data_IF_983502469015
#
_entry.id   IF_983502469015
#
_cell.length_a   1.000
_cell.length_b   1.000
_cell.length_c   1.000
_cell.angle_alpha   90.00
_cell.angle_beta   90.00
_cell.angle_gamma   90.00
#
_symmetry.space_group_name_H-M   'P 1'
#
loop_
_entity.id
_entity.type
_entity.pdbx_description
1 polymer ?
#
# COMPACT_ATOMS: atom_id res chain seq x y z
N UNK A 1 30.99 -37.78 -16.68
CA UNK A 1 29.98 -38.38 -16.73
C UNK A 1 29.24 -36.61 -16.32
N UNK A 2 28.65 -35.99 -16.86
CA UNK A 2 27.72 -35.09 -16.35
C UNK A 2 26.37 -35.36 -15.76
N UNK A 3 26.67 -35.16 -14.44
CA UNK A 3 25.24 -36.32 -13.94
C UNK A 3 24.19 -34.78 -13.91
N UNK A 4 23.81 -34.79 -14.82
CA UNK A 4 22.17 -33.23 -14.63
C UNK A 4 21.69 -33.52 -13.71
N UNK A 5 21.86 -32.20 -12.77
CA UNK A 5 21.05 -31.56 -11.33
C UNK A 5 22.82 -30.72 -10.66
N UNK A 6 22.23 -30.31 -9.42
CA UNK A 6 22.51 -29.01 -8.50
C UNK A 6 23.30 -30.47 -7.78
N UNK A 7 25.22 -30.12 -7.70
CA UNK A 7 25.45 -30.88 -6.95
C UNK A 7 25.37 -31.04 -5.87
N UNK A 8 25.18 -32.25 -5.04
CA UNK A 8 24.48 -32.53 -3.66
C UNK A 8 25.39 -31.81 -2.09
N UNK A 9 26.51 -31.50 -2.75
CA UNK A 9 27.76 -30.56 -2.01
C UNK A 9 27.80 -29.16 -2.43
N UNK A 10 27.16 -28.33 -3.32
CA UNK A 10 26.74 -26.86 -2.98
C UNK A 10 25.74 -26.99 -1.88
N UNK A 11 25.76 -26.95 -0.70
CA UNK A 11 24.95 -25.98 -0.08
C UNK A 11 25.56 -24.41 -0.44
N UNK A 12 24.37 -23.70 -0.99
CA UNK A 12 24.49 -22.07 -1.41
C UNK A 12 24.51 -21.79 0.02
N UNK A 13 25.84 -22.12 0.70
CA UNK A 13 26.45 -21.00 1.77
C UNK A 13 25.75 -19.73 1.43
N UNK A 14 24.87 -19.04 1.68
CA UNK A 14 24.77 -17.48 2.26
C UNK A 14 25.81 -17.78 3.31
N UNK A 15 27.16 -17.84 2.82
CA UNK A 15 27.94 -17.17 4.22
C UNK A 15 27.30 -15.70 4.74
N UNK A 16 26.80 -15.05 5.81
CA UNK A 16 26.47 -14.26 5.92
C UNK A 16 27.78 -13.57 6.18
N UNK A 17 28.71 -13.09 5.39
CA UNK A 17 30.13 -12.54 5.76
C UNK A 17 29.89 -11.39 6.80
N UNK A 18 30.97 -11.78 7.56
CA UNK A 18 31.09 -11.04 8.96
C UNK A 18 30.24 -9.39 8.57
N UNK A 19 30.68 -8.85 6.98
CA UNK A 19 30.53 -7.43 6.76
C UNK A 19 28.98 -7.31 6.35
N UNK A 20 28.27 -8.38 6.57
CA UNK A 20 27.14 -8.03 6.44
C UNK A 20 26.09 -8.18 7.55
N UNK A 21 26.51 -8.18 8.95
CA UNK A 21 26.50 -8.05 10.67
C UNK A 21 26.98 -6.92 10.95
N UNK A 22 25.99 -6.10 11.63
CA UNK A 22 26.45 -4.61 12.17
C UNK A 22 25.99 -4.86 13.73
N UNK A 23 26.63 -3.64 14.56
CA UNK A 23 25.98 -3.25 15.47
C UNK A 23 25.76 -1.57 15.27
N UNK A 24 24.62 -1.35 16.00
CA UNK A 24 23.91 -0.04 15.33
C UNK A 24 23.38 0.93 16.66
N UNK A 25 23.32 2.06 17.25
CA UNK A 25 23.07 2.86 17.88
C UNK A 25 21.86 3.55 17.24
N UNK A 26 20.79 3.19 18.43
CA UNK A 26 19.41 4.22 17.31
C UNK A 26 19.06 5.28 18.38
N UNK A 27 19.07 6.40 17.31
CA UNK A 27 19.05 7.87 17.11
C UNK A 27 18.25 8.33 17.12
N UNK A 28 17.01 7.71 16.90
CA UNK A 28 15.36 8.12 16.63
C UNK A 28 14.77 6.74 16.21
N UNK A 29 13.05 6.68 16.70
CA UNK A 29 12.53 6.32 15.70
C UNK A 29 11.48 7.45 15.24
N UNK A 30 11.10 7.40 13.69
CA UNK A 30 10.17 7.83 12.68
C UNK A 30 8.88 7.00 12.37
N UNK A 31 7.75 7.49 12.66
CA UNK A 31 6.66 7.18 12.70
C UNK A 31 6.30 7.96 10.63
N UNK A 32 5.39 7.30 10.35
CA UNK A 32 5.06 7.64 9.57
C UNK A 32 3.44 7.09 9.03
N UNK A 33 2.37 7.52 8.57
CA UNK A 33 1.39 7.06 8.57
C UNK A 33 1.34 6.89 6.95
N UNK A 34 0.77 5.12 7.18
CA UNK A 34 0.08 4.28 5.73
C UNK A 34 -0.86 5.20 5.22
N UNK A 35 -1.60 5.21 3.66
CA UNK A 35 -3.19 5.46 3.24
C UNK A 35 -4.15 4.96 4.47
N UNK A 36 -3.95 4.15 4.58
CA UNK A 36 -5.08 3.21 5.96
C UNK A 36 -4.76 3.98 6.80
N UNK A 37 -4.19 5.18 7.70
CA UNK A 37 -3.82 6.15 8.86
C UNK A 37 -2.83 4.98 9.75
N UNK A 38 -2.69 3.83 9.68
CA UNK A 38 -1.32 3.06 10.28
C UNK A 38 0.01 3.96 10.29
N UNK A 39 0.61 3.73 11.72
CA UNK A 39 1.86 4.31 11.58
C UNK A 39 3.26 3.60 11.21
N UNK A 40 3.72 3.43 10.79
CA UNK A 40 4.64 2.37 10.30
C UNK A 40 5.98 3.12 11.02
N UNK A 41 7.06 2.54 11.64
CA UNK A 41 8.25 2.88 12.62
C UNK A 41 9.13 2.45 11.45
N UNK A 42 10.16 3.52 11.20
CA UNK A 42 11.56 3.21 10.51
C UNK A 42 12.69 3.84 11.72
N UNK A 43 13.28 2.74 11.87
CA UNK A 43 14.65 3.16 12.56
C UNK A 43 15.55 3.57 12.56
N UNK A 44 16.15 4.73 12.77
CA UNK A 44 17.14 5.89 12.61
C UNK A 44 18.54 5.26 13.39
N UNK A 45 19.50 5.21 12.69
CA UNK A 45 20.60 4.64 13.58
C UNK A 45 22.06 6.03 13.35
N UNK A 46 22.89 6.11 13.90
CA UNK A 46 24.14 6.34 13.44
C UNK A 46 24.69 5.75 12.39
N UNK A 47 25.02 6.51 11.14
CA UNK A 47 25.78 5.81 10.42
C UNK A 47 26.94 4.78 10.47
N UNK A 48 26.27 3.40 10.11
CA UNK A 48 27.00 1.86 10.10
C UNK A 48 27.37 1.56 8.28
N UNK A 49 28.31 1.01 7.98
CA UNK A 49 28.95 0.47 6.81
C UNK A 49 28.85 -1.03 7.02
N UNK A 50 27.34 -1.51 6.26
CA UNK A 50 27.18 -2.60 6.09
C UNK A 50 27.07 -3.44 4.79
N UNK A 51 27.88 -4.44 4.49
CA UNK A 51 27.94 -4.80 3.03
C UNK A 51 28.57 -4.06 1.87
N UNK A 52 29.50 -2.88 2.25
CA UNK A 52 29.70 -1.74 1.34
C UNK A 52 29.43 -0.95 1.31
N UNK A 53 28.14 -0.73 2.14
CA UNK A 53 26.78 0.57 1.87
C UNK A 53 26.70 0.90 3.09
N UNK A 54 26.62 2.41 3.64
CA UNK A 54 26.21 3.71 4.40
C UNK A 54 24.84 3.22 4.55
N UNK A 55 24.80 2.32 5.68
CA UNK A 55 23.10 2.40 6.44
C UNK A 55 23.25 3.48 7.46
N UNK A 56 21.86 4.09 7.06
CA UNK A 56 21.24 5.35 8.22
C UNK A 56 20.10 4.81 8.86
N UNK A 57 18.88 4.28 8.27
CA UNK A 57 17.92 3.53 8.61
C UNK A 57 17.71 1.92 8.52
N UNK A 58 16.79 1.23 9.31
CA UNK A 58 16.35 -0.06 9.23
C UNK A 58 15.17 0.04 9.59
N UNK A 59 13.85 -0.67 8.75
CA UNK A 59 12.91 -1.09 9.25
C UNK A 59 12.10 -1.04 10.64
N UNK A 60 11.44 -1.14 11.07
CA UNK A 60 11.48 -1.32 12.43
C UNK A 60 9.87 -2.13 12.61
N UNK A 61 9.30 -2.78 12.02
CA UNK A 61 8.49 -3.93 11.47
C UNK A 61 6.84 -3.48 11.76
N UNK A 62 6.26 -3.55 13.46
CA UNK A 62 5.18 -2.72 13.92
C UNK A 62 5.20 -1.83 15.10
N UNK A 63 4.40 -1.73 15.35
CA UNK A 63 4.24 -0.73 16.94
C UNK A 63 4.88 -1.99 17.99
N UNK A 64 4.26 -2.44 17.82
CA UNK A 64 4.63 -3.88 19.06
C UNK A 64 6.06 -3.88 19.27
N UNK A 65 6.80 -4.38 18.31
CA UNK A 65 8.05 -4.73 17.92
C UNK A 65 8.83 -3.57 18.64
N UNK A 66 8.36 -2.09 18.21
CA UNK A 66 9.24 -0.90 18.54
C UNK A 66 8.85 -1.16 20.39
N UNK A 67 7.30 -1.33 20.64
CA UNK A 67 7.22 -1.02 21.94
C UNK A 67 7.88 -2.32 23.11
N UNK A 68 7.91 -3.40 22.48
CA UNK A 68 8.13 -4.71 23.54
C UNK A 68 9.63 -4.48 23.47
N UNK A 69 10.44 -4.40 22.84
CA UNK A 69 11.67 -4.48 22.62
C UNK A 69 12.73 -3.24 22.99
N UNK A 70 11.51 -2.13 23.60
CA UNK A 70 12.02 -1.04 23.56
C UNK A 70 13.25 0.04 22.89
N UNK A 71 12.96 0.28 22.07
CA UNK A 71 13.44 0.81 20.20
C UNK A 71 13.18 1.62 20.75
N UNK A 72 14.28 3.35 21.51
CA UNK A 72 14.33 3.84 21.10
C UNK A 72 15.68 4.63 21.47
N UNK A 73 15.55 6.43 21.72
CA UNK A 73 17.24 6.83 21.45
C UNK A 73 18.21 6.07 22.93
N UNK A 74 19.27 5.37 22.41
CA UNK A 74 20.13 4.82 23.18
C UNK A 74 20.00 3.49 22.69
N UNK A 75 18.94 2.88 22.62
CA UNK A 75 19.27 1.09 22.37
C UNK A 75 20.23 0.55 21.11
N UNK A 76 20.33 -0.11 21.28
CA UNK A 76 21.76 -0.91 20.44
C UNK A 76 21.12 -1.83 19.77
N UNK A 77 21.27 -2.20 18.77
CA UNK A 77 20.89 -3.43 17.48
C UNK A 77 21.67 -4.03 17.34
N UNK A 78 21.71 -5.12 16.67
CA UNK A 78 21.97 -5.79 15.45
C UNK A 78 21.43 -5.78 14.08
N UNK A 79 21.99 -5.37 13.35
CA UNK A 79 21.64 -5.30 12.06
C UNK A 79 21.97 -6.31 11.00
N UNK A 80 21.52 -6.87 10.50
CA UNK A 80 21.81 -7.84 8.79
C UNK A 80 21.23 -7.39 8.00
N UNK A 81 22.11 -7.79 6.84
CA UNK A 81 21.80 -7.49 5.24
C UNK A 81 21.95 -8.82 4.72
N UNK A 82 21.25 -9.44 4.17
CA UNK A 82 21.33 -10.51 2.79
C UNK A 82 21.20 -9.86 1.32
N UNK A 83 22.72 -9.90 0.82
CA UNK A 83 22.54 -9.23 -0.44
C UNK A 83 22.28 -7.92 -0.41
N UNK A 84 21.25 -7.64 -1.73
CA UNK A 84 21.02 -6.02 -1.69
C UNK A 84 19.90 -5.64 -0.84
N UNK A 85 19.25 -6.49 -0.14
CA UNK A 85 17.83 -6.62 0.44
C UNK A 85 17.89 -5.15 1.79
N UNK A 86 17.36 -4.87 2.08
CA UNK A 86 17.20 -3.61 3.26
C UNK A 86 17.42 -3.92 4.62
N UNK A 87 18.39 -4.04 5.32
CA UNK A 87 18.77 -4.02 6.41
C UNK A 87 17.54 -4.40 7.53
N UNK A 88 17.75 -5.41 8.09
CA UNK A 88 17.17 -5.94 8.88
C UNK A 88 17.12 -5.96 10.50
N UNK A 89 16.67 -5.83 11.48
CA UNK A 89 17.08 -5.52 12.88
C UNK A 89 16.80 -7.64 13.40
N UNK A 90 18.23 -7.85 13.42
CA UNK A 90 18.62 -9.13 14.26
C UNK A 90 18.11 -9.27 15.37
N UNK A 91 18.12 -8.24 16.42
CA UNK A 91 18.58 -8.66 17.49
C UNK A 91 18.47 -7.23 18.43
N UNK A 92 17.98 -6.89 19.51
CA UNK A 92 18.07 -5.69 20.30
C UNK A 92 19.09 -6.40 21.44
N UNK A 93 20.58 -5.58 21.28
CA UNK A 93 21.13 -6.20 22.55
C UNK A 93 21.48 -5.36 23.44
N UNK A 94 21.05 -4.05 23.51
CA UNK A 94 20.42 -3.08 24.60
C UNK A 94 19.38 -2.39 24.49
N UNK A 95 18.63 -2.74 25.09
CA UNK A 95 16.75 -2.20 25.20
C UNK A 95 17.41 -0.29 25.64
N UNK A 96 16.38 0.69 25.06
CA UNK A 96 16.41 2.16 26.03
C UNK A 96 15.62 1.77 27.05
N UNK A 97 15.96 3.28 27.40
CA UNK A 97 15.07 3.80 28.94
C UNK A 97 13.40 3.14 28.40
N UNK A 98 12.97 4.02 27.64
CA UNK A 98 11.40 3.55 26.43
C UNK A 98 11.65 3.53 25.49
N UNK A 99 10.66 3.38 25.06
CA UNK A 99 10.32 2.91 23.26
C UNK A 99 9.87 4.65 22.78
N UNK A 100 10.24 4.46 21.53
CA UNK A 100 10.26 5.98 21.40
C UNK A 100 8.34 5.42 20.07
N UNK A 101 7.66 5.87 21.20
CA UNK A 101 6.45 5.94 20.36
C UNK A 101 6.08 7.51 19.82
N UNK A 102 5.32 7.25 18.53
CA UNK A 102 4.63 8.62 17.88
C UNK A 102 4.59 9.68 19.14
N UNK A 103 4.34 10.86 18.99
CA UNK A 103 4.16 12.35 19.06
C UNK A 103 2.66 11.92 18.85
N UNK A 104 2.30 11.77 17.56
CA UNK A 104 0.76 11.71 17.71
C UNK A 104 -0.28 11.17 18.37
N UNK A 105 -1.47 11.80 18.75
CA UNK A 105 -2.74 10.63 19.01
C UNK A 105 -2.77 9.47 18.32
N UNK A 106 -2.79 8.33 18.82
CA UNK A 106 -3.03 6.74 17.84
C UNK A 106 -3.65 5.99 19.02
N UNK A 107 -4.54 5.21 18.47
CA UNK A 107 -4.86 4.21 19.22
C UNK A 107 -4.39 2.44 18.64
N UNK A 108 -4.05 1.77 19.47
CA UNK A 108 -3.56 0.28 19.05
C UNK A 108 -4.89 -0.54 18.29
N UNK A 109 -4.73 -1.62 17.16
CA UNK A 109 -5.31 -2.17 16.77
C UNK A 109 -6.07 -3.59 17.81
N UNK A 110 -7.11 -4.44 17.33
CA UNK A 110 -7.51 -4.92 18.27
C UNK A 110 -6.50 -6.06 18.54
N UNK A 111 -5.54 -6.94 17.70
CA UNK A 111 -4.48 -7.72 17.93
C UNK A 111 -3.21 -7.24 18.63
N UNK A 112 -2.98 -5.65 18.90
CA UNK A 112 -2.31 -4.85 19.67
C UNK A 112 -0.78 -4.95 19.16
N UNK A 113 -0.71 -4.97 17.49
CA UNK A 113 0.31 -5.13 16.82
C UNK A 113 0.41 -3.89 16.10
N UNK A 114 -0.25 -3.06 15.52
CA UNK A 114 -0.21 -1.92 14.69
C UNK A 114 -1.31 -0.80 15.66
N UNK A 115 -0.57 0.06 15.58
CA UNK A 115 -1.44 1.36 15.59
C UNK A 115 -2.12 2.28 14.51
N UNK A 116 -2.94 2.76 15.09
CA UNK A 116 -3.26 4.19 13.77
C UNK A 116 -3.80 5.49 14.50
N UNK A 117 -3.57 6.05 13.43
CA UNK A 117 -3.92 7.62 14.00
C UNK A 117 -5.20 8.01 14.62
N UNK A 118 -5.53 8.54 15.51
CA UNK A 118 -6.94 8.78 15.82
C UNK A 118 -7.74 9.44 14.95
N UNK A 119 -7.19 10.40 13.99
CA UNK A 119 -7.41 11.23 13.06
C UNK A 119 -7.13 11.23 11.85
N UNK A 120 -7.37 10.23 11.32
CA UNK A 120 -6.72 9.68 10.08
C UNK A 120 -6.99 10.86 8.98
N UNK A 121 -8.53 10.50 8.81
CA UNK A 121 -9.28 11.69 7.90
C UNK A 121 -8.67 13.04 7.22
N UNK A 122 -8.12 13.95 8.80
CA UNK A 122 -7.86 15.38 8.56
C UNK A 122 -5.97 15.33 8.34
N UNK A 123 -5.34 13.72 8.35
CA UNK A 123 -4.13 13.81 8.17
C UNK A 123 -3.59 14.46 6.64
N UNK A 124 -2.81 15.22 6.28
CA UNK A 124 -2.68 15.27 5.46
C UNK A 124 -1.52 14.74 4.63
N UNK A 125 -0.63 13.86 5.29
CA UNK A 125 0.05 12.79 4.44
C UNK A 125 -0.83 11.49 4.47
N UNK A 126 -1.92 11.19 4.95
CA UNK A 126 -2.68 10.14 4.82
C UNK A 126 -3.28 10.53 3.56
N UNK A 127 -4.31 11.74 3.64
CA UNK A 127 -4.89 12.29 1.87
C UNK A 127 -3.86 12.15 0.76
N UNK A 128 -2.68 12.13 1.04
CA UNK A 128 -1.61 12.42 -0.39
C UNK A 128 -1.70 10.51 -0.59
N UNK A 129 -1.23 9.93 0.10
CA UNK A 129 -1.38 8.40 -0.31
C UNK A 129 -2.50 7.91 -0.80
N UNK A 130 -3.49 8.57 -0.19
CA UNK A 130 -4.78 7.70 -0.77
C UNK A 130 -4.96 8.45 -2.13
N UNK A 131 -4.61 9.76 -2.87
CA UNK A 131 -4.91 10.07 -3.89
C UNK A 131 -4.20 9.33 -4.93
N UNK A 132 -2.71 9.73 -4.45
CA UNK A 132 -1.60 8.87 -5.20
C UNK A 132 -1.86 7.74 -5.16
N UNK A 133 -2.04 6.77 -4.44
CA UNK A 133 -2.61 5.44 -4.54
C UNK A 133 -3.42 4.88 -5.33
N UNK A 134 -4.42 5.62 -5.51
CA UNK A 134 -5.95 5.86 -6.30
C UNK A 134 -4.92 5.53 -8.00
N UNK A 135 -4.85 6.82 -7.82
CA UNK A 135 -4.06 7.13 -9.35
C UNK A 135 -2.80 6.18 -10.24
N UNK A 136 -1.98 5.94 -8.79
CA UNK A 136 -0.95 4.90 -9.61
C UNK A 136 -1.79 3.40 -9.52
N UNK A 137 -2.72 2.76 -8.60
CA UNK A 137 -3.42 1.79 -8.69
C UNK A 137 -3.76 1.87 -10.14
N UNK A 138 -4.61 2.84 -10.83
CA UNK A 138 -5.01 2.64 -11.96
C UNK A 138 -3.94 3.02 -13.41
N UNK A 139 -2.65 3.34 -13.18
CA UNK A 139 -1.47 3.29 -13.81
C UNK A 139 -1.32 4.59 -14.46
N UNK A 140 -1.61 5.61 -13.69
CA UNK A 140 -2.01 6.68 -14.16
C UNK A 140 -0.30 7.59 -14.29
N UNK A 141 0.21 7.63 -15.11
CA UNK A 141 1.24 8.64 -15.31
C UNK A 141 1.59 10.00 -14.82
N UNK A 142 2.57 10.34 -13.68
CA UNK A 142 2.48 11.82 -13.17
C UNK A 142 1.84 12.27 -12.36
N UNK A 143 0.88 10.94 -11.45
CA UNK A 143 0.59 11.65 -10.13
C UNK A 143 1.33 10.70 -9.58
N UNK A 144 2.68 11.52 -8.78
CA UNK A 144 2.92 11.01 -7.75
C UNK A 144 2.60 11.84 -6.39
N UNK A 145 3.61 11.38 -5.05
CA UNK A 145 3.02 12.22 -4.10
C UNK A 145 3.21 14.00 -4.01
N UNK A 146 4.36 14.15 -4.85
CA UNK A 146 4.64 15.49 -4.85
C UNK A 146 3.95 16.49 -5.86
N UNK A 147 3.10 15.61 -6.67
CA UNK A 147 2.42 16.31 -7.53
C UNK A 147 0.80 16.24 -7.44
N UNK A 148 0.41 15.17 -6.21
CA UNK A 148 -0.71 15.48 -5.37
C UNK A 148 -0.93 16.49 -4.54
N UNK A 149 0.59 16.40 -3.86
CA UNK A 149 0.41 17.49 -3.19
C UNK A 149 0.10 18.84 -3.66
N UNK A 150 0.75 19.18 -4.78
CA UNK A 150 0.05 20.45 -5.92
C UNK A 150 -0.74 20.31 -6.01
N UNK A 151 -1.81 19.64 -5.76
CA UNK A 151 -3.04 19.25 -6.40
C UNK A 151 -3.97 20.10 -4.83
N UNK A 152 -3.37 19.21 -4.08
CA UNK A 152 -4.28 19.11 -2.66
C UNK A 152 -4.10 20.82 -2.24
N UNK A 153 -3.09 21.25 -2.84
CA UNK A 153 -2.70 22.94 -2.49
C UNK A 153 -3.58 23.20 -3.22
N UNK A 154 -3.70 23.37 -4.18
CA UNK A 154 -4.89 24.45 -5.44
C UNK A 154 -5.99 23.69 -5.09
N UNK A 155 -6.35 23.30 -3.97
CA UNK A 155 -8.00 23.15 -3.47
C UNK A 155 -8.48 21.86 -3.99
N UNK A 156 -7.53 21.18 -5.29
CA UNK A 156 -8.11 19.72 -5.31
C UNK A 156 -8.09 18.67 -4.50
N UNK A 157 -8.07 18.68 -3.50
CA UNK A 157 -8.19 17.62 -2.31
C UNK A 157 -8.33 16.31 -1.89
N UNK A 158 -9.37 15.85 -3.25
CA UNK A 158 -10.17 14.54 -3.19
C UNK A 158 -9.97 13.88 -4.73
N UNK A 159 -10.52 12.36 -4.80
CA UNK A 159 -10.10 11.87 -5.42
C UNK A 159 -11.19 12.42 -6.85
N UNK A 160 -12.84 12.49 -6.22
CA UNK A 160 -13.78 13.42 -7.03
C UNK A 160 -13.76 14.51 -7.12
N UNK A 161 -12.84 15.53 -6.93
CA UNK A 161 -12.66 16.89 -7.28
C UNK A 161 -11.39 16.61 -8.45
N UNK A 162 -10.52 15.99 -8.32
CA UNK A 162 -9.50 15.64 -9.22
C UNK A 162 -10.19 14.92 -10.87
N UNK A 163 -10.93 14.26 -10.54
CA UNK A 163 -12.02 13.53 -11.83
C UNK A 163 -12.72 14.66 -12.11
N UNK A 164 -13.18 15.46 -11.95
CA UNK A 164 -13.74 16.51 -12.98
C UNK A 164 -13.02 17.81 -12.84
N UNK A 165 -11.98 17.78 -12.82
CA UNK A 165 -10.83 18.88 -13.33
C UNK A 165 -11.01 18.83 -14.75
N UNK A 166 -11.09 20.28 -15.12
CA UNK A 166 -11.21 20.37 -16.52
C UNK A 166 -9.45 20.90 -16.94
N UNK A 167 -9.24 20.95 -18.32
CA UNK A 167 -7.97 21.34 -18.36
C UNK A 167 -7.21 22.71 -18.15
N UNK A 168 -8.08 23.73 -17.89
CA UNK A 168 -7.87 24.88 -17.42
C UNK A 168 -7.80 25.38 -15.87
N UNK A 169 -8.38 23.90 -15.27
CA UNK A 169 -7.86 23.70 -13.88
C UNK A 169 -6.26 23.02 -13.51
N UNK A 170 -5.95 22.11 -14.41
CA UNK A 170 -4.67 22.10 -13.97
C UNK A 170 -3.71 23.03 -14.43
N UNK A 171 -3.91 24.16 -15.27
CA UNK A 171 -2.93 25.22 -15.15
C UNK A 171 -3.08 26.30 -13.96
N UNK A 172 -3.88 26.34 -13.50
CA UNK A 172 -3.57 27.15 -12.56
C UNK A 172 -3.04 25.98 -11.19
N UNK A 173 -2.66 25.15 -11.06
CA UNK A 173 -1.87 24.31 -10.32
C UNK A 173 -0.41 24.61 -10.65
N UNK A 174 0.55 25.12 -9.30
CA UNK A 174 1.67 25.55 -9.63
C UNK A 174 2.90 24.71 -9.89
N UNK A 175 3.46 24.95 -11.18
CA UNK A 175 4.22 23.95 -11.37
C UNK A 175 3.80 23.06 -13.02
N UNK A 176 2.64 23.05 -13.18
CA UNK A 176 2.05 22.45 -14.74
C UNK A 176 1.46 23.40 -15.65
N UNK A 177 2.01 23.13 -16.27
CA UNK A 177 2.21 23.71 -17.80
C UNK A 177 1.60 22.88 -18.90
N UNK A 178 1.41 23.74 -19.74
CA UNK A 178 0.32 22.97 -20.91
C UNK A 178 0.53 21.65 -21.07
N UNK A 179 1.44 21.07 -21.43
CA UNK A 179 1.56 19.83 -21.83
C UNK A 179 1.90 18.62 -20.56
N UNK A 180 1.96 19.19 -19.73
CA UNK A 180 1.79 18.33 -18.34
C UNK A 180 -0.07 18.23 -18.07
N UNK A 181 -0.61 19.11 -18.12
CA UNK A 181 -2.04 19.81 -17.94
C UNK A 181 -2.58 18.84 -18.47
N UNK A 182 -2.56 18.95 -20.30
CA UNK A 182 -2.99 17.98 -21.10
C UNK A 182 -2.49 16.26 -21.13
N UNK A 183 -2.00 15.84 -20.63
CA UNK A 183 -1.85 14.53 -20.30
C UNK A 183 -1.63 14.15 -19.48
N UNK A 184 -2.35 14.76 -17.91
CA UNK A 184 -3.07 14.38 -17.21
C UNK A 184 -4.45 14.23 -17.53
N UNK A 185 -4.89 15.26 -17.56
CA UNK A 185 -6.16 15.36 -18.17
C UNK A 185 -6.93 13.98 -19.03
N UNK A 186 -6.06 13.86 -20.24
CA UNK A 186 -6.20 12.76 -21.04
C UNK A 186 -6.20 11.26 -20.48
N UNK A 187 -4.93 11.23 -19.75
CA UNK A 187 -4.70 10.18 -18.82
C UNK A 187 -5.41 9.48 -18.18
N UNK A 188 -5.96 10.46 -17.22
CA UNK A 188 -6.78 10.02 -15.91
C UNK A 188 -8.26 9.58 -16.85
N UNK A 189 -8.89 10.36 -17.95
CA UNK A 189 -9.60 10.22 -18.59
C UNK A 189 -9.41 8.34 -19.69
N UNK A 190 -8.54 8.33 -19.66
CA UNK A 190 -8.53 7.01 -20.53
C UNK A 190 -8.11 6.05 -19.45
N UNK A 191 -7.64 6.40 -18.14
CA UNK A 191 -7.26 5.01 -17.26
C UNK A 191 -8.47 4.46 -16.27
N UNK A 192 -9.42 6.00 -16.46
CA UNK A 192 -10.45 5.48 -15.53
C UNK A 192 -11.99 4.98 -16.56
N UNK A 193 -11.81 5.16 -17.53
CA UNK A 193 -12.68 4.72 -18.73
C UNK A 193 -12.39 3.15 -18.81
N UNK A 194 -11.50 3.02 -18.78
CA UNK A 194 -11.02 1.26 -19.11
C UNK A 194 -10.58 0.40 -17.74
N UNK A 195 -10.73 1.37 -16.61
CA UNK A 195 -10.40 0.46 -15.58
C UNK A 195 -11.77 -0.33 -15.12
N UNK A 196 -11.45 -1.61 -15.29
CA UNK A 196 -12.47 -2.59 -15.05
C UNK A 196 -12.90 -2.25 -13.43
N UNK A 197 -14.02 -2.93 -12.64
CA UNK A 197 -14.56 -2.65 -11.77
C UNK A 197 -14.69 -2.85 -10.25
N UNK A 198 -13.50 -3.93 -10.72
CA UNK A 198 -12.99 -4.83 -9.31
C UNK A 198 -11.31 -3.75 -9.11
N UNK A 199 -11.22 -2.70 -10.27
CA UNK A 199 -9.31 -2.06 -10.28
C UNK A 199 -10.24 -1.14 -8.95
N UNK A 200 -11.48 -0.44 -9.72
CA UNK A 200 -11.88 0.39 -8.73
C UNK A 200 -12.18 0.12 -7.69
N UNK A 201 -12.94 -0.81 -7.00
CA UNK A 201 -13.01 -0.86 -5.65
C UNK A 201 -11.60 -1.26 -5.34
N UNK A 202 -10.91 -1.97 -5.54
CA UNK A 202 -9.33 -1.79 -4.82
C UNK A 202 -8.60 -0.31 -4.45
N UNK A 203 -8.71 0.39 -5.59
CA UNK A 203 -7.84 1.70 -5.72
C UNK A 203 -8.44 3.00 -4.71
N UNK A 204 -9.69 2.69 -4.65
CA UNK A 204 -10.53 3.80 -4.07
C UNK A 204 -10.27 3.60 -2.14
N UNK A 205 -9.68 2.54 -2.02
CA UNK A 205 -9.44 2.54 -0.12
C UNK A 205 -10.74 2.66 0.04
N UNK A 206 -12.25 2.03 -0.07
CA UNK A 206 -13.49 2.19 0.65
C UNK A 206 -13.66 0.99 1.70
N UNK A 207 -12.83 -0.44 1.05
CA UNK A 207 -13.37 -1.29 1.71
C UNK A 207 -11.92 -1.65 2.91
N UNK A 208 -11.11 -0.49 3.00
CA UNK A 208 -9.84 -0.81 3.91
C UNK A 208 -9.06 -1.76 3.80
N UNK A 209 -8.44 -2.36 4.50
CA UNK A 209 -6.65 -3.08 4.46
C UNK A 209 -7.38 -4.12 4.48
N UNK A 210 -6.32 -4.86 3.28
CA UNK A 210 -6.56 -6.43 2.97
C UNK A 210 -7.34 -7.03 1.69
N UNK A 211 -7.82 -5.79 0.93
CA UNK A 211 -8.81 -5.81 -0.39
C UNK A 211 -7.93 -5.71 -1.08
N UNK A 212 -7.09 -6.19 -2.02
CA UNK A 212 -5.99 -6.22 -2.71
C UNK A 212 -6.77 -6.31 -4.23
N UNK A 213 -6.57 -6.12 -5.70
CA UNK A 213 -6.99 -5.96 -6.67
C UNK A 213 -7.18 -7.41 -6.98
N UNK A 214 -6.66 -8.55 -6.37
CA UNK A 214 -6.32 -9.75 -6.67
C UNK A 214 -8.09 -10.08 -6.21
N UNK A 215 -7.66 -9.76 -4.97
CA UNK A 215 -8.96 -10.31 -3.86
C UNK A 215 -10.47 -9.87 -4.67
N UNK A 216 -10.17 -8.61 -4.73
CA UNK A 216 -11.52 -7.57 -5.40
C UNK A 216 -11.95 -8.35 -7.10
N UNK A 217 -10.97 -9.03 -7.51
CA UNK A 217 -11.01 -9.55 -9.13
C UNK A 217 -11.64 -11.09 -8.46
N UNK A 218 -10.79 -11.79 -7.81
CA UNK A 218 -11.88 -12.95 -7.43
C UNK A 218 -13.18 -12.47 -7.37
N UNK A 219 -13.61 -11.91 -6.04
CA UNK A 219 -14.59 -11.59 -5.61
C UNK A 219 -15.98 -11.34 -6.68
N UNK A 220 -15.61 -10.24 -7.64
CA UNK A 220 -16.04 -9.95 -8.71
C UNK A 220 -16.42 -10.98 -9.82
N UNK A 221 -15.68 -11.86 -10.06
CA UNK A 221 -15.39 -12.81 -10.85
C UNK A 221 -16.47 -14.10 -10.46
N UNK A 222 -15.95 -14.37 -8.85
CA UNK A 222 -17.73 -15.55 -8.43
C UNK A 222 -18.55 -14.81 -8.06
N UNK A 223 -18.97 -13.32 -7.91
CA UNK A 223 -20.19 -12.51 -7.20
C UNK A 223 -20.42 -11.70 -7.84
N UNK A 224 -20.45 -11.27 -8.94
CA UNK A 224 -21.07 -10.39 -9.99
C UNK A 224 -22.07 -8.91 -9.68
N UNK A 225 -22.92 -9.30 -8.67
CA UNK A 225 -24.23 -8.79 -8.39
C UNK A 225 -23.48 -8.73 -7.10
N UNK A 226 -22.67 -8.96 -6.36
CA UNK A 226 -22.53 -8.54 -5.14
C UNK A 226 -22.14 -6.94 -4.14
N UNK A 227 -22.46 -5.87 -5.34
CA UNK A 227 -22.95 -4.37 -5.42
C UNK A 227 -24.78 -3.86 -5.06
N UNK A 228 -25.14 -5.08 -5.79
CA UNK A 228 -26.55 -5.15 -6.07
C UNK A 228 -27.24 -5.19 -4.47
N UNK A 229 -28.05 -4.19 -3.76
CA UNK A 229 -28.36 -4.17 -2.61
C UNK A 229 -29.43 -5.25 -2.57
N UNK A 230 -30.45 -5.73 -3.57
CA UNK A 230 -31.22 -6.88 -3.33
C UNK A 230 -30.07 -8.43 -3.77
N UNK A 231 -29.37 -8.61 -4.08
CA UNK A 231 -28.33 -9.63 -4.29
C UNK A 231 -27.77 -9.83 -3.85
N UNK A 232 -27.09 -9.13 -2.60
CA UNK A 232 -25.82 -8.74 -1.97
C UNK A 232 -26.33 -9.94 -0.49
N UNK A 233 -25.79 -10.86 -0.58
CA UNK A 233 -25.58 -12.04 0.62
C UNK A 233 -24.14 -12.71 1.47
N UNK A 234 -23.98 -12.31 3.03
CA UNK A 234 -22.91 -13.26 3.38
C UNK A 234 -22.51 -14.29 2.66
N UNK A 235 -23.57 -15.32 2.71
CA UNK A 235 -23.65 -16.60 2.06
C UNK A 235 -23.05 -17.03 1.22
N UNK A 236 -23.15 -16.26 -0.13
CA UNK A 236 -22.41 -16.15 -1.23
C UNK A 236 -21.10 -15.51 -0.88
N UNK A 237 -20.49 -14.94 -0.78
CA UNK A 237 -19.48 -14.41 -0.57
C UNK A 237 -18.40 -15.20 0.36
N UNK A 238 -18.97 -16.10 1.23
CA UNK A 238 -18.41 -17.36 2.43
C UNK A 238 -18.25 -18.60 1.58
N UNK A 239 -18.77 -18.33 0.38
CA UNK A 239 -19.03 -19.86 -0.42
C UNK A 239 -17.24 -19.41 -1.74
N UNK A 240 -16.80 -18.09 -1.70
CA UNK A 240 -15.64 -17.96 -2.07
C UNK A 240 -14.44 -18.52 -1.64
N UNK A 241 -13.60 -19.50 -2.24
CA UNK A 241 -12.63 -20.16 -1.83
C UNK A 241 -11.33 -18.87 -1.25
N UNK A 242 -11.02 -18.88 -0.45
CA UNK A 242 -10.02 -18.05 0.46
C UNK A 242 -10.87 -16.52 1.17
N UNK A 243 -12.31 -16.46 1.10
CA UNK A 243 -12.67 -15.71 1.69
C UNK A 243 -13.32 -16.05 3.40
N UNK A 244 -12.72 -15.42 4.19
CA UNK A 244 -13.35 -15.67 5.32
C UNK A 244 -14.35 -15.04 5.97
N UNK A 245 -15.13 -15.23 6.98
CA UNK A 245 -16.13 -14.59 7.59
C UNK A 245 -15.99 -12.91 7.66
N UNK A 246 -15.20 -12.87 8.73
CA UNK A 246 -14.17 -11.31 9.11
C UNK A 246 -14.42 -10.65 7.79
N UNK A 247 -13.35 -11.13 6.71
CA UNK A 247 -13.35 -10.65 5.52
C UNK A 247 -15.03 -10.14 4.61
N UNK A 248 -15.32 -11.32 4.93
CA UNK A 248 -16.80 -10.84 3.91
C UNK A 248 -17.74 -9.90 4.79
N UNK A 249 -17.74 -10.18 6.10
CA UNK A 249 -18.31 -8.79 6.62
C UNK A 249 -18.10 -7.61 6.68
N UNK A 250 -16.92 -7.36 6.75
CA UNK A 250 -16.11 -6.23 6.30
C UNK A 250 -16.16 -5.93 5.26
N UNK A 251 -16.10 -6.53 3.88
CA UNK A 251 -16.77 -6.23 2.81
C UNK A 251 -17.99 -5.95 2.61
N UNK A 252 -18.87 -6.18 2.80
CA UNK A 252 -20.60 -6.05 2.67
C UNK A 252 -20.50 -5.00 3.64
N UNK A 253 -19.65 -4.35 5.11
CA UNK A 253 -20.10 -3.40 5.91
C UNK A 253 -19.33 -1.96 4.60
N UNK A 254 -18.40 -1.71 3.69
CA UNK A 254 -18.21 -0.93 3.30
C UNK A 254 -18.76 -0.45 1.56
N UNK A 255 -19.51 -2.07 1.43
CA UNK A 255 -20.18 -1.45 0.26
C UNK A 255 -20.85 -0.12 -0.48
N UNK A 256 -21.77 0.31 0.50
CA UNK A 256 -22.15 1.68 0.82
C UNK A 256 -20.94 2.85 0.23
N UNK A 257 -20.09 2.62 1.09
CA UNK A 257 -19.21 4.03 0.95
C UNK A 257 -18.46 3.78 -0.33
N UNK A 258 -18.37 2.57 -1.20
CA UNK A 258 -18.08 2.41 -2.14
C UNK A 258 -18.95 3.07 -3.59
N UNK A 259 -20.05 2.42 -3.16
CA UNK A 259 -20.75 2.86 -4.04
C UNK A 259 -21.15 4.67 -4.17
N UNK A 260 -21.06 4.93 -2.89
CA UNK A 260 -21.29 6.70 -2.84
C UNK A 260 -20.11 7.64 -3.11
N UNK A 261 -18.69 6.51 -3.27
CA UNK A 261 -18.06 7.51 -3.77
C UNK A 261 -18.21 7.24 -5.14
N UNK A 262 -18.12 6.23 -5.62
CA UNK A 262 -18.83 6.12 -7.12
C UNK A 262 -19.77 6.81 -7.73
N UNK A 263 -20.81 7.76 -7.16
CA UNK A 263 -21.76 8.65 -7.47
C UNK A 263 -21.17 9.71 -7.19
N UNK A 264 -20.14 10.13 -6.40
CA UNK A 264 -19.64 11.59 -6.01
C UNK A 264 -18.54 11.97 -7.57
N UNK A 265 -18.12 10.66 -7.58
CA UNK A 265 -17.12 10.40 -9.02
C UNK A 265 -17.93 11.04 -10.34
N UNK A 266 -19.16 10.71 -10.60
CA UNK A 266 -19.87 10.45 -11.62
C UNK A 266 -19.67 9.00 -12.50
N UNK A 267 -19.00 8.37 -11.66
CA UNK A 267 -19.08 7.10 -12.20
C UNK A 267 -19.84 5.49 -11.56
N UNK A 268 -20.93 6.08 -11.41
CA UNK A 268 -22.05 5.32 -11.00
C UNK A 268 -22.48 4.56 -12.34
N UNK A 269 -22.29 4.59 -13.47
CA UNK A 269 -22.90 4.11 -14.96
C UNK A 269 -21.62 2.51 -14.56
N UNK A 270 -20.20 2.97 -14.03
CA UNK A 270 -19.52 1.55 -13.97
C UNK A 270 -20.23 0.43 -13.52
N UNK A 271 -20.81 1.08 -12.34
CA UNK A 271 -21.67 -0.33 -11.20
C UNK A 271 -22.39 -1.38 -11.76
N UNK A 272 -22.98 -1.10 -13.22
CA UNK A 272 -23.55 -1.64 -13.94
C UNK A 272 -22.53 -2.67 -15.10
N UNK A 273 -21.70 -2.20 -15.40
CA UNK A 273 -20.78 -3.14 -15.96
C UNK A 273 -20.47 -4.27 -15.73
N UNK A 274 -20.79 -5.31 -16.60
CA UNK A 274 -20.61 -6.41 -16.89
C UNK A 274 -18.85 -6.99 -16.61
N UNK A 275 -18.61 -7.71 -15.64
CA UNK A 275 -17.21 -7.98 -15.99
C UNK A 275 -16.95 -9.28 -17.54
N UNK A 276 -16.01 -8.91 -18.32
CA UNK A 276 -15.88 -9.19 -18.76
C UNK A 276 -14.66 -10.38 -19.02
N UNK A 277 -15.00 -11.68 -19.91
CA UNK A 277 -14.60 -12.96 -19.70
C UNK A 277 -13.17 -12.46 -19.11
N UNK A 278 -12.10 -13.31 -18.31
CA UNK A 278 -10.23 -13.44 -18.38
C UNK A 278 -9.91 -13.92 -20.31
N UNK A 279 -9.95 -13.31 -21.40
CA UNK A 279 -9.26 -14.55 -22.27
C UNK A 279 -8.03 -14.81 -21.40
N UNK A 280 -8.51 -16.10 -21.35
CA UNK A 280 -7.24 -16.89 -21.29
C UNK A 280 -6.60 -16.89 -22.31
N UNK A 281 -5.14 -16.46 -22.89
CA UNK A 281 -4.65 -16.37 -23.78
C UNK A 281 -3.89 -17.96 -23.64
N UNK A 282 -4.52 -18.89 -23.95
CA UNK A 282 -3.79 -19.84 -24.17
C UNK A 282 -2.68 -19.97 -25.34
N UNK A 283 -1.60 -19.90 -25.04
CA UNK A 283 -0.31 -19.57 -25.91
C UNK A 283 -0.35 -21.20 -26.43
N UNK A 284 -0.93 -20.98 -27.30
CA UNK A 284 -0.72 -22.02 -28.44
C UNK A 284 0.79 -22.63 -28.95
N UNK A 285 1.63 -22.35 -28.66
CA UNK A 285 2.98 -22.65 -28.87
C UNK A 285 4.16 -23.42 -27.76
N UNK A 286 3.27 -24.50 -27.04
CA UNK A 286 4.04 -25.03 -26.42
C UNK A 286 3.43 -26.38 -26.70
N UNK A 287 4.33 -26.92 -27.86
CA UNK A 287 4.50 -28.41 -28.56
C UNK A 287 4.75 -29.17 -27.14
N UNK A 288 4.55 -30.67 -26.73
CA UNK A 288 4.32 -31.54 -26.23
C UNK A 288 5.79 -32.08 -25.88
#
# INVERSE_FOLDING_TARGET
>A
PRVSGNPKHTFAFKMVLSDQIAEAHVVDVLWSPSKDGYLKPRVQILPVKLGGVTIKYATGFNAKFIEENKIGVGAIIQLIRSGDVIPKIEAVTQPAEKAKMPKEEYIWNETHVDIMLKNAENNSIVLTKNISGFFKGLEVDGLGEKNVEKLINAGFNSVPKILKMTREDYLTVDGFQEKTSIKLYEGIKEKVLNAPLHTLMAVSNKFGRGFSAKKMELIMSAYPNVLDENERKLEKLLAIRGIEKKSAESFLSHVEDFVAFMKECDLEYKLSEIPKPVEKNYDENHPL
#
